data_IF_580288391848
#
_entry.id   IF_580288391848
#
_cell.length_a   1.000
_cell.length_b   1.000
_cell.length_c   1.000
_cell.angle_alpha   90.00
_cell.angle_beta   90.00
_cell.angle_gamma   90.00
#
_symmetry.space_group_name_H-M   'P 1'
#
loop_
_entity.id
_entity.type
_entity.pdbx_description
1 polymer ?
#
# COMPACT_ATOMS: atom_id res chain seq x y z
N UNK A 1 -8.76 32.64 -2.77
CA UNK A 1 -8.61 31.65 -1.46
C UNK A 1 -9.62 29.97 -2.26
N UNK A 2 -9.13 29.08 -1.84
CA UNK A 2 -9.70 27.69 -2.59
C UNK A 2 -11.24 27.25 -1.58
N UNK A 3 -12.26 27.29 -2.33
CA UNK A 3 -13.03 26.74 -2.11
C UNK A 3 -13.36 25.07 -1.76
N UNK A 4 -12.86 24.49 -0.45
CA UNK A 4 -12.73 23.54 0.07
C UNK A 4 -14.12 22.85 1.24
N UNK A 5 -14.33 21.88 1.14
CA UNK A 5 -15.67 21.06 1.19
C UNK A 5 -15.85 21.62 3.12
N UNK A 6 -14.41 21.69 3.65
CA UNK A 6 -14.55 22.32 5.16
C UNK A 6 -15.04 24.04 5.74
N UNK A 7 -14.76 24.78 4.57
CA UNK A 7 -15.34 26.33 4.17
C UNK A 7 -16.69 26.06 4.11
N UNK A 8 -17.19 25.60 3.19
CA UNK A 8 -18.75 25.29 2.86
C UNK A 8 -19.40 24.86 4.11
N UNK A 9 -18.73 23.73 4.85
CA UNK A 9 -19.85 22.67 6.02
C UNK A 9 -19.60 24.29 7.02
N UNK A 10 -18.32 24.60 7.41
CA UNK A 10 -18.47 25.55 8.56
C UNK A 10 -19.33 27.01 8.38
N UNK A 11 -19.24 27.54 6.79
CA UNK A 11 -19.73 28.41 6.37
C UNK A 11 -21.60 28.64 6.79
N UNK A 12 -21.97 27.10 6.03
CA UNK A 12 -23.82 26.38 6.38
C UNK A 12 -23.91 26.82 8.00
N UNK A 13 -23.21 25.92 9.04
CA UNK A 13 -23.41 26.58 10.35
C UNK A 13 -23.57 26.72 10.79
N UNK A 14 -22.38 27.79 10.59
CA UNK A 14 -22.45 29.60 10.78
C UNK A 14 -24.05 30.33 10.43
N UNK A 15 -24.38 30.23 9.05
CA UNK A 15 -25.54 30.48 8.58
C UNK A 15 -26.40 29.73 9.43
N UNK A 16 -26.39 28.62 9.08
CA UNK A 16 -27.86 28.24 10.29
C UNK A 16 -28.51 28.47 11.55
N UNK A 17 -26.92 28.75 12.17
CA UNK A 17 -26.91 29.10 14.06
C UNK A 17 -27.55 30.33 13.46
N UNK A 18 -26.71 31.52 13.12
CA UNK A 18 -27.58 33.37 12.65
C UNK A 18 -29.10 33.19 12.03
N UNK A 19 -28.82 31.93 11.44
CA UNK A 19 -30.50 32.31 10.86
C UNK A 19 -31.31 31.50 12.03
N UNK A 20 -31.31 30.74 12.90
CA UNK A 20 -31.86 30.32 13.47
C UNK A 20 -32.31 31.63 14.61
N UNK A 21 -30.84 32.02 15.64
CA UNK A 21 -31.06 32.86 16.37
C UNK A 21 -31.46 34.40 15.85
N UNK A 22 -31.89 34.76 14.72
CA UNK A 22 -33.02 35.75 14.48
C UNK A 22 -33.99 35.24 13.79
N UNK A 23 -34.46 33.98 13.65
CA UNK A 23 -36.17 33.63 13.67
C UNK A 23 -35.87 33.88 12.18
N UNK A 24 -34.84 33.74 11.23
CA UNK A 24 -34.80 34.33 10.00
C UNK A 24 -35.19 32.85 8.83
N UNK A 25 -36.52 32.02 9.56
CA UNK A 25 -36.68 30.91 8.79
C UNK A 25 -36.46 30.81 7.26
N UNK A 26 -36.09 32.13 6.05
CA UNK A 26 -35.98 32.07 5.12
C UNK A 26 -34.31 31.89 4.48
N UNK A 27 -33.41 32.17 5.59
CA UNK A 27 -32.01 32.04 5.75
C UNK A 27 -31.56 30.41 5.94
N UNK A 28 -32.67 29.73 6.33
CA UNK A 28 -32.29 27.98 6.89
C UNK A 28 -32.31 27.46 5.52
N UNK A 29 -32.92 27.81 4.05
CA UNK A 29 -32.93 26.78 3.03
C UNK A 29 -31.78 26.88 2.44
N UNK A 30 -31.66 28.37 2.86
CA UNK A 30 -30.06 28.71 2.11
C UNK A 30 -29.09 27.87 2.77
N UNK A 31 -28.80 28.08 4.05
CA UNK A 31 -27.91 27.27 4.35
C UNK A 31 -27.45 25.97 4.80
N UNK A 32 -28.76 25.13 4.12
CA UNK A 32 -29.16 23.75 3.91
C UNK A 32 -28.21 23.66 2.71
N UNK A 33 -28.45 24.30 1.73
CA UNK A 33 -28.10 24.52 0.31
C UNK A 33 -26.48 24.68 0.35
N UNK A 34 -25.87 25.19 0.93
CA UNK A 34 -24.47 25.61 1.33
C UNK A 34 -24.20 24.30 1.71
N UNK A 35 -24.74 23.61 2.40
CA UNK A 35 -24.14 22.14 3.31
C UNK A 35 -24.23 20.84 1.97
N UNK A 36 -25.14 21.26 1.65
CA UNK A 36 -25.64 19.84 -0.13
C UNK A 36 -24.38 20.44 -0.67
N UNK A 37 -23.75 21.51 -1.20
CA UNK A 37 -22.23 22.26 -1.81
C UNK A 37 -21.63 21.60 -0.94
N UNK A 38 -21.11 21.81 -0.41
CA UNK A 38 -20.18 21.56 0.86
C UNK A 38 -19.62 19.59 0.76
N UNK A 39 -20.98 18.49 0.47
CA UNK A 39 -21.48 17.50 0.67
C UNK A 39 -20.69 16.97 -0.96
N UNK A 40 -21.13 17.79 -1.75
CA UNK A 40 -20.79 17.21 -3.28
C UNK A 40 -18.94 17.70 -3.48
N UNK A 41 -18.89 18.42 -3.07
CA UNK A 41 -17.01 18.97 -2.99
C UNK A 41 -16.31 17.89 -2.25
N UNK A 42 -17.03 17.65 -0.91
CA UNK A 42 -16.12 16.57 -0.40
C UNK A 42 -15.93 15.27 -1.08
N UNK A 43 -17.52 14.75 -1.60
CA UNK A 43 -17.44 13.44 -2.06
C UNK A 43 -16.39 13.74 -3.28
N UNK A 44 -16.24 14.95 -4.07
CA UNK A 44 -15.03 14.59 -5.19
C UNK A 44 -13.45 14.73 -4.60
N UNK A 45 -13.07 15.23 -3.50
CA UNK A 45 -11.98 15.44 -2.42
C UNK A 45 -12.12 13.74 -2.32
N UNK A 46 -12.69 13.46 -1.68
CA UNK A 46 -12.60 12.14 -1.12
C UNK A 46 -12.22 10.48 -2.52
N UNK A 47 -12.79 11.16 -3.49
CA UNK A 47 -12.73 10.65 -4.55
C UNK A 47 -11.50 10.81 -5.53
N UNK A 48 -10.91 12.15 -5.59
CA UNK A 48 -9.76 12.32 -6.12
C UNK A 48 -8.88 11.33 -4.77
N UNK A 49 -9.04 11.84 -3.45
CA UNK A 49 -8.21 10.79 -2.66
C UNK A 49 -8.11 9.24 -2.08
N UNK A 50 -9.00 8.38 -2.92
CA UNK A 50 -9.12 7.67 -3.39
C UNK A 50 -7.95 7.12 -4.14
N UNK A 51 -8.65 7.49 -5.62
CA UNK A 51 -7.90 7.31 -6.78
C UNK A 51 -6.14 7.03 -6.24
N UNK A 52 -5.29 8.05 -5.70
CA UNK A 52 -3.80 8.24 -5.35
C UNK A 52 -3.92 6.93 -4.25
N UNK A 53 -4.96 6.34 -3.47
CA UNK A 53 -4.53 5.20 -2.61
C UNK A 53 -4.85 4.01 -3.54
N UNK A 54 -5.49 3.74 -4.44
CA UNK A 54 -5.81 2.75 -5.13
C UNK A 54 -4.51 2.34 -6.22
N UNK A 55 -4.41 3.86 -6.68
CA UNK A 55 -3.30 3.39 -7.56
C UNK A 55 -1.95 3.31 -6.58
N UNK A 56 -1.51 3.59 -5.52
CA UNK A 56 -0.88 3.01 -4.48
C UNK A 56 -0.67 1.28 -4.33
N UNK A 57 -1.97 1.12 -4.21
CA UNK A 57 -2.44 -0.64 -3.98
C UNK A 57 -2.45 -1.31 -5.38
N UNK A 58 -2.69 -0.69 -6.41
CA UNK A 58 -2.36 -0.76 -8.01
C UNK A 58 -0.76 -1.19 -8.32
N UNK A 59 -0.19 -0.55 -7.53
CA UNK A 59 1.40 -0.13 -7.81
C UNK A 59 1.86 -0.59 -6.25
N UNK A 60 1.32 -1.44 -5.92
CA UNK A 60 2.10 -2.47 -5.25
C UNK A 60 3.21 -3.79 -5.72
N UNK A 61 4.66 -2.79 -5.65
CA UNK A 61 5.66 -3.09 -5.53
C UNK A 61 6.65 -3.95 -6.18
N UNK A 62 6.33 -3.32 -7.67
CA UNK A 62 7.21 -4.02 -8.68
C UNK A 62 8.35 -4.66 -8.35
N UNK A 63 8.80 -4.75 -7.30
CA UNK A 63 10.28 -5.76 -6.79
C UNK A 63 9.85 -6.27 -6.08
N UNK A 64 8.66 -7.28 -5.46
CA UNK A 64 7.97 -8.46 -4.92
C UNK A 64 8.44 -9.51 -5.96
N UNK A 65 9.41 -9.74 -6.23
CA UNK A 65 9.96 -11.02 -7.20
C UNK A 65 8.97 -12.45 -6.13
N UNK A 66 8.30 -13.26 -7.32
CA UNK A 66 7.86 -14.09 -7.17
C UNK A 66 8.40 -14.78 -6.11
N UNK A 67 7.64 -15.41 -4.93
CA UNK A 67 8.64 -16.07 -3.62
C UNK A 67 7.85 -17.72 -4.35
N UNK A 68 9.59 -18.32 -4.21
CA UNK A 68 9.87 -19.32 -5.05
C UNK A 68 9.57 -20.60 -3.87
N UNK A 69 8.69 -21.77 -4.30
CA UNK A 69 9.07 -23.21 -3.57
C UNK A 69 10.02 -23.60 -3.48
N UNK A 70 10.38 -24.20 -2.25
CA UNK A 70 11.69 -24.97 -1.74
C UNK A 70 11.69 -26.41 -2.80
N UNK A 71 10.62 -26.81 -3.15
CA UNK A 71 10.09 -28.17 -3.74
C UNK A 71 11.08 -28.26 -5.53
N UNK A 72 11.04 -26.64 -6.07
CA UNK A 72 11.47 -26.91 -7.59
C UNK A 72 13.04 -27.45 -7.21
N UNK A 73 13.64 -26.97 -5.74
CA UNK A 73 15.30 -26.98 -5.89
C UNK A 73 16.15 -28.19 -5.12
N UNK A 74 16.71 -28.93 -6.26
CA UNK A 74 17.63 -29.57 -5.48
C UNK A 74 18.13 -28.50 -4.56
N UNK A 75 18.11 -29.43 -3.24
CA UNK A 75 18.61 -28.58 -1.81
C UNK A 75 20.72 -29.22 -1.44
N UNK A 76 21.60 -28.52 -1.21
CA UNK A 76 22.37 -29.09 -0.92
C UNK A 76 23.13 -28.09 0.42
N UNK A 77 23.55 -28.75 1.43
CA UNK A 77 23.98 -28.43 2.63
C UNK A 77 23.15 -27.24 3.78
N UNK A 78 22.70 -28.13 4.43
CA UNK A 78 21.14 -27.69 5.58
C UNK A 78 22.34 -26.58 6.14
N UNK A 79 21.86 -25.69 6.66
CA UNK A 79 22.41 -24.81 7.42
C UNK A 79 21.41 -24.59 8.84
N UNK A 80 20.38 -24.41 8.61
CA UNK A 80 19.50 -24.14 9.75
C UNK A 80 17.82 -24.46 9.37
N UNK A 81 16.87 -24.03 11.01
CA UNK A 81 15.57 -24.21 10.18
C UNK A 81 15.35 -22.65 11.06
N UNK A 82 14.54 -21.97 9.63
CA UNK A 82 13.55 -20.71 10.23
C UNK A 82 11.95 -21.00 9.86
N UNK A 83 11.41 -20.66 10.84
CA UNK A 83 9.87 -20.48 10.89
C UNK A 83 9.65 -22.14 10.99
N UNK A 84 9.96 -23.13 10.91
CA UNK A 84 9.60 -24.52 10.66
C UNK A 84 10.36 -25.26 9.45
N UNK A 85 10.86 -24.26 8.29
CA UNK A 85 11.32 -24.80 7.26
C UNK A 85 12.85 -24.49 7.30
N UNK A 86 13.43 -25.55 6.61
CA UNK A 86 14.76 -25.88 6.56
C UNK A 86 15.47 -24.97 5.68
N UNK A 87 16.54 -24.27 5.66
CA UNK A 87 17.40 -23.26 5.08
C UNK A 87 18.33 -24.47 4.84
N UNK A 88 18.72 -24.01 3.67
CA UNK A 88 19.99 -24.83 3.01
C UNK A 88 20.93 -23.26 2.04
N UNK A 89 22.48 -24.33 2.18
CA UNK A 89 23.31 -23.03 1.72
C UNK A 89 22.83 -23.37 0.15
N UNK A 90 22.93 -24.41 -0.52
CA UNK A 90 22.84 -24.17 -1.84
C UNK A 90 21.48 -24.44 -2.47
N UNK A 91 21.22 -24.01 -3.29
CA UNK A 91 19.72 -24.16 -3.97
C UNK A 91 19.70 -24.51 -5.58
N UNK A 92 19.95 -25.56 -6.31
CA UNK A 92 20.29 -26.50 -7.16
C UNK A 92 18.79 -26.50 -8.50
N UNK A 93 19.09 -25.60 -9.24
CA UNK A 93 18.13 -25.61 -10.53
C UNK A 93 18.49 -26.58 -11.66
N UNK A 94 17.64 -26.81 -12.61
CA UNK A 94 18.45 -27.59 -13.66
C UNK A 94 19.51 -27.07 -14.29
N UNK A 95 19.73 -25.57 -14.36
CA UNK A 95 20.54 -24.62 -15.00
C UNK A 95 21.41 -23.30 -14.37
N UNK A 96 20.93 -23.82 -12.79
CA UNK A 96 21.59 -22.73 -12.22
C UNK A 96 21.95 -23.60 -10.58
N UNK A 97 22.90 -22.55 -9.68
CA UNK A 97 23.34 -23.12 -8.72
C UNK A 97 22.92 -21.44 -8.26
N UNK A 98 22.24 -21.63 -6.98
CA UNK A 98 22.30 -20.49 -6.07
C UNK A 98 22.59 -20.26 -4.90
N UNK A 99 23.43 -19.25 -4.23
CA UNK A 99 24.29 -19.56 -3.01
C UNK A 99 23.31 -18.37 -1.93
N UNK A 100 23.25 -19.00 -0.50
CA UNK A 100 22.29 -17.88 0.10
C UNK A 100 23.00 -16.97 0.48
N UNK A 101 22.66 -16.06 0.44
CA UNK A 101 22.85 -14.74 0.73
C UNK A 101 22.58 -14.09 2.24
N UNK A 102 21.19 -14.21 2.68
CA UNK A 102 20.40 -14.12 3.70
C UNK A 102 19.11 -13.56 3.76
N UNK A 103 18.78 -13.34 4.88
CA UNK A 103 17.36 -12.44 5.15
C UNK A 103 16.87 -11.79 4.01
N UNK A 104 15.67 -11.51 3.59
CA UNK A 104 15.32 -10.18 2.92
C UNK A 104 15.37 -9.09 3.47
N UNK A 105 15.20 -8.79 4.85
CA UNK A 105 14.59 -7.72 5.57
C UNK A 105 16.32 -7.40 5.91
N UNK A 106 17.56 -8.48 5.91
CA UNK A 106 18.27 -7.83 6.36
C UNK A 106 19.51 -7.64 4.85
N UNK A 107 19.06 -7.80 3.69
CA UNK A 107 19.98 -7.74 2.58
C UNK A 107 18.81 -7.32 1.67
N UNK A 108 19.71 -6.19 0.73
CA UNK A 108 19.07 -5.44 -0.03
C UNK A 108 19.49 -6.24 -1.47
N UNK A 109 17.80 -6.38 -2.20
CA UNK A 109 17.70 -7.02 -3.15
C UNK A 109 18.19 -6.91 -4.48
N UNK A 110 19.30 -7.63 -5.24
CA UNK A 110 20.22 -6.90 -6.02
C UNK A 110 19.23 -7.39 -7.60
N UNK A 111 19.40 -6.91 -8.53
CA UNK A 111 19.61 -7.54 -9.91
C UNK A 111 19.93 -9.39 -10.16
N UNK A 112 19.23 -10.24 -10.43
CA UNK A 112 20.01 -11.34 -10.30
C UNK A 112 19.94 -12.17 -9.51
N UNK A 113 19.22 -12.19 -8.05
CA UNK A 113 18.84 -12.83 -6.62
C UNK A 113 17.72 -13.14 -7.25
N UNK A 114 16.91 -14.72 -6.07
CA UNK A 114 15.73 -15.26 -6.14
C UNK A 114 15.35 -15.04 -4.63
N UNK A 115 14.15 -15.00 -4.65
CA UNK A 115 13.65 -14.67 -3.27
C UNK A 115 13.02 -16.47 -3.14
N UNK A 116 13.16 -17.55 -2.21
CA UNK A 116 12.85 -18.46 -1.80
C UNK A 116 12.05 -18.74 -0.37
N UNK A 117 11.45 -19.19 -0.54
CA UNK A 117 10.66 -19.46 1.41
C UNK A 117 11.24 -19.82 2.45
N UNK A 118 11.08 -19.22 3.37
CA UNK A 118 10.08 -18.79 4.26
C UNK A 118 10.64 -16.95 3.90
N UNK A 119 11.37 -16.33 3.01
CA UNK A 119 11.73 -15.33 2.58
C UNK A 119 13.27 -15.03 2.22
N UNK A 120 14.38 -15.74 2.16
CA UNK A 120 15.37 -15.67 2.26
C UNK A 120 16.12 -15.33 0.59
N UNK A 121 16.99 -14.51 0.38
CA UNK A 121 17.47 -14.37 -1.06
C UNK A 121 18.68 -15.07 -1.08
N UNK A 122 18.63 -15.79 -2.51
CA UNK A 122 19.45 -16.59 -3.14
C UNK A 122 20.27 -15.56 -4.01
N UNK A 123 21.61 -16.13 -4.83
CA UNK A 123 22.20 -15.26 -5.87
C UNK A 123 22.92 -16.64 -6.58
N UNK A 124 22.30 -15.93 -7.56
CA UNK A 124 23.49 -17.14 -8.97
C UNK A 124 24.94 -17.13 -8.65
N UNK A 125 25.12 -18.19 -8.83
CA UNK A 125 26.95 -18.69 -8.43
C UNK A 125 27.20 -18.88 -10.32
N UNK A 126 27.67 -18.17 -10.53
CA UNK A 126 28.82 -18.50 -11.71
C UNK A 126 29.67 -19.68 -11.48
N UNK A 127 29.45 -20.99 -13.00
CA UNK A 127 30.25 -22.24 -12.57
C UNK A 127 31.38 -21.51 -13.45
#
# INVERSE_FOLDING_TARGET
>A
MKVTSRFLFTGSAVLALLAFMFESWLMLPVAFFVAFFGMLVADREQLADMDQTALAMMLAVPEQRPLQTLDDFRCRELLFYSAGYPVYRYLIASDSCWELVGEESQVKAERGMIRVFPGFLYRRVAR
#
